data_IF_840217813409
#
_entry.id   IF_840217813409
#
_cell.length_a   1.000
_cell.length_b   1.000
_cell.length_c   1.000
_cell.angle_alpha   90.00
_cell.angle_beta   90.00
_cell.angle_gamma   90.00
#
_symmetry.space_group_name_H-M   'P 1'
#
loop_
_entity.id
_entity.type
_entity.pdbx_description
1 polymer ?
#
# COMPACT_ATOMS: atom_id res chain seq x y z
N UNK A 1 1.98 19.45 40.21
CA UNK A 1 0.88 18.78 40.12
C UNK A 1 0.34 18.49 39.10
N UNK A 2 -0.22 16.95 39.26
CA UNK A 2 -0.62 16.39 37.80
C UNK A 2 -2.12 16.37 38.24
N UNK A 3 -3.11 16.98 37.83
CA UNK A 3 -4.49 17.01 38.04
C UNK A 3 -5.00 15.55 37.21
N UNK A 4 -5.75 14.88 38.22
CA UNK A 4 -5.95 13.53 37.22
C UNK A 4 -7.87 13.79 37.46
N UNK A 5 -8.14 13.50 36.08
CA UNK A 5 -9.65 13.79 35.29
C UNK A 5 -10.16 12.36 35.38
N UNK A 6 -9.70 11.46 35.99
CA UNK A 6 -10.22 9.70 35.54
C UNK A 6 -12.03 9.79 36.65
N UNK A 7 -12.13 11.25 38.18
CA UNK A 7 -13.29 11.00 38.47
C UNK A 7 -14.59 11.98 38.12
N UNK A 8 -14.55 12.22 36.95
CA UNK A 8 -15.67 13.26 36.42
C UNK A 8 -16.26 12.50 35.51
N UNK A 9 -15.83 11.42 35.10
CA UNK A 9 -16.93 10.76 34.15
C UNK A 9 -17.07 9.24 34.66
N UNK A 10 -18.67 9.44 34.82
CA UNK A 10 -19.78 8.38 35.48
C UNK A 10 -19.31 6.89 34.91
N UNK A 11 -19.79 5.95 35.34
CA UNK A 11 -19.41 4.55 34.50
C UNK A 11 -19.39 4.37 32.93
N UNK A 12 -18.35 3.88 32.87
CA UNK A 12 -18.33 3.88 31.04
C UNK A 12 -18.49 2.40 30.70
N UNK A 13 -19.04 2.76 29.62
CA UNK A 13 -19.72 1.46 28.98
C UNK A 13 -18.19 0.72 28.54
N UNK A 14 -18.50 -0.87 28.63
CA UNK A 14 -17.47 -1.54 28.40
C UNK A 14 -16.76 -1.51 27.23
N UNK A 15 -16.76 -1.15 25.64
CA UNK A 15 -16.17 -0.57 24.93
C UNK A 15 -14.99 0.18 24.87
N UNK A 16 -15.28 1.42 25.69
CA UNK A 16 -15.01 2.78 25.94
C UNK A 16 -13.73 2.45 27.01
N UNK A 17 -13.56 0.94 27.85
CA UNK A 17 -12.88 0.87 29.26
C UNK A 17 -11.69 -0.12 28.28
N UNK A 18 -11.62 -0.69 27.29
CA UNK A 18 -10.68 -0.64 26.30
C UNK A 18 -9.39 0.41 25.60
N UNK A 19 -10.06 1.42 25.61
CA UNK A 19 -9.95 2.47 24.77
C UNK A 19 -8.96 3.52 25.57
N UNK A 20 -9.60 3.24 27.09
CA UNK A 20 -9.12 4.41 27.84
C UNK A 20 -7.25 4.42 28.14
N UNK A 21 -6.39 3.06 27.73
CA UNK A 21 -5.02 3.58 27.78
C UNK A 21 -3.86 3.91 27.00
N UNK A 22 -4.95 4.59 25.83
CA UNK A 22 -3.91 5.02 24.67
C UNK A 22 -4.79 6.39 24.57
N UNK A 23 -3.84 7.29 24.89
CA UNK A 23 -4.59 8.63 24.22
C UNK A 23 -4.55 9.05 22.96
N UNK A 24 -6.04 8.59 22.13
CA UNK A 24 -6.60 8.69 21.13
C UNK A 24 -6.11 9.90 20.95
N UNK A 25 -4.96 11.03 20.24
CA UNK A 25 -4.29 12.35 20.08
C UNK A 25 -5.01 12.47 18.92
N UNK A 26 -5.56 11.89 17.79
CA UNK A 26 -6.17 12.33 16.47
C UNK A 26 -7.15 11.59 16.05
N UNK A 27 -8.17 11.96 15.23
CA UNK A 27 -9.03 11.03 14.53
C UNK A 27 -8.53 10.70 13.10
N UNK A 28 -8.42 9.78 12.42
CA UNK A 28 -7.73 9.31 10.95
C UNK A 28 -8.64 10.59 10.29
N UNK A 29 -7.47 10.99 9.52
CA UNK A 29 -8.21 12.19 8.14
C UNK A 29 -7.25 13.28 8.90
N UNK A 30 -6.98 13.51 10.16
CA UNK A 30 -6.80 14.41 11.05
C UNK A 30 -5.39 15.51 10.21
N UNK A 31 -4.60 15.01 9.86
CA UNK A 31 -3.22 15.60 8.82
C UNK A 31 -3.46 16.19 7.31
N UNK A 32 -4.63 16.10 7.19
CA UNK A 32 -5.02 16.41 5.89
C UNK A 32 -5.62 17.98 5.41
N UNK A 33 -5.25 18.47 5.13
CA UNK A 33 -6.33 20.28 4.96
C UNK A 33 -7.61 19.72 4.61
N UNK A 34 -8.00 20.83 4.90
CA UNK A 34 -9.73 21.11 4.68
C UNK A 34 -10.04 21.35 2.69
N UNK A 35 -9.67 22.12 2.38
CA UNK A 35 -9.29 21.88 0.90
C UNK A 35 -9.67 20.39 0.39
N UNK A 36 -8.81 19.53 0.93
CA UNK A 36 -8.68 17.82 0.53
C UNK A 36 -9.62 16.57 1.63
N UNK A 37 -10.45 17.48 2.47
CA UNK A 37 -10.78 16.34 3.60
C UNK A 37 -12.10 16.05 2.74
N UNK A 38 -12.75 16.25 1.90
CA UNK A 38 -13.89 15.51 0.95
C UNK A 38 -13.04 14.13 0.53
N UNK A 39 -12.31 14.39 0.07
CA UNK A 39 -11.31 12.49 -0.30
C UNK A 39 -11.33 11.74 0.84
N UNK A 40 -11.71 11.86 2.00
CA UNK A 40 -11.72 10.98 3.18
C UNK A 40 -12.99 11.09 3.50
N UNK A 41 -14.06 9.59 2.90
CA UNK A 41 -15.17 9.19 3.42
C UNK A 41 -15.72 9.25 5.06
N UNK A 42 -16.67 10.30 5.17
CA UNK A 42 -17.30 9.93 6.45
C UNK A 42 -16.98 8.53 7.45
N UNK A 43 -16.86 7.33 7.16
CA UNK A 43 -17.27 6.13 7.81
C UNK A 43 -15.78 6.26 8.06
N UNK A 44 -14.53 6.57 7.54
CA UNK A 44 -12.91 6.68 7.98
C UNK A 44 -12.65 7.48 9.08
N UNK A 45 -13.41 8.70 8.62
CA UNK A 45 -13.29 9.79 10.07
C UNK A 45 -13.46 9.08 11.07
N UNK A 46 -14.33 8.00 11.22
CA UNK A 46 -14.87 8.00 13.09
C UNK A 46 -14.40 6.89 13.18
N UNK A 47 -12.69 6.55 13.26
CA UNK A 47 -11.68 5.95 13.63
C UNK A 47 -10.40 6.75 13.68
N UNK A 48 -9.91 6.24 15.14
CA UNK A 48 -8.88 6.41 15.55
C UNK A 48 -7.78 6.76 14.78
N UNK A 49 -6.70 7.43 14.45
CA UNK A 49 -5.89 7.59 13.70
C UNK A 49 -4.90 6.57 14.04
N UNK A 50 -4.14 6.25 13.42
CA UNK A 50 -3.26 4.95 13.87
C UNK A 50 -1.65 5.44 14.31
N UNK A 51 -1.53 4.59 15.05
CA UNK A 51 0.07 5.25 15.82
C UNK A 51 1.58 5.10 14.83
N UNK A 52 2.04 6.19 15.21
CA UNK A 52 3.66 6.19 14.14
C UNK A 52 4.16 5.00 13.39
N UNK A 53 3.87 4.17 14.55
CA UNK A 53 4.86 2.47 14.24
C UNK A 53 4.34 2.23 13.19
N UNK A 54 3.07 1.78 13.05
CA UNK A 54 2.91 1.19 11.96
C UNK A 54 2.83 1.36 10.67
N UNK A 55 2.64 3.10 10.77
CA UNK A 55 3.03 3.40 9.26
C UNK A 55 4.69 3.17 8.95
N UNK A 56 5.86 3.33 10.02
CA UNK A 56 7.21 2.94 9.85
C UNK A 56 7.20 1.31 9.35
N UNK A 57 6.24 0.65 10.06
CA UNK A 57 6.29 -1.07 9.90
C UNK A 57 6.09 -1.06 8.36
N UNK A 58 4.68 -0.51 7.89
CA UNK A 58 4.38 -0.20 6.76
C UNK A 58 5.59 -0.08 5.67
N UNK A 59 6.29 0.90 5.82
CA UNK A 59 7.28 1.64 5.06
C UNK A 59 8.46 0.69 4.72
N UNK A 60 9.07 0.40 5.82
CA UNK A 60 10.04 -0.92 5.85
C UNK A 60 9.81 -2.10 5.53
N UNK A 61 8.06 -2.78 5.24
CA UNK A 61 8.12 -3.56 4.62
C UNK A 61 7.99 -3.58 3.00
N UNK A 62 7.38 -2.18 2.70
CA UNK A 62 7.17 -1.64 1.22
C UNK A 62 8.55 -1.48 0.60
N UNK A 63 9.36 -0.75 1.55
CA UNK A 63 10.87 -0.80 1.02
C UNK A 63 11.66 -2.26 0.79
N UNK A 64 11.26 -3.13 1.34
CA UNK A 64 11.75 -5.02 1.65
C UNK A 64 11.47 -5.13 0.05
N UNK A 65 9.81 -4.98 -0.06
CA UNK A 65 9.15 -5.71 -1.43
C UNK A 65 9.42 -5.00 -2.48
N UNK A 66 9.85 -3.95 -2.51
CA UNK A 66 10.31 -2.77 -3.52
C UNK A 66 11.41 -3.76 -4.13
N UNK A 67 12.11 -3.52 -3.01
CA UNK A 67 13.79 -3.91 -3.35
C UNK A 67 14.25 -5.48 -3.91
N UNK A 68 13.40 -6.35 -3.10
CA UNK A 68 13.17 -7.61 -4.10
C UNK A 68 12.18 -7.65 -5.24
N UNK A 69 11.14 -6.65 -5.70
CA UNK A 69 10.69 -6.70 -6.67
C UNK A 69 11.74 -6.40 -8.28
N UNK A 70 12.50 -5.27 -7.95
CA UNK A 70 13.51 -4.76 -8.73
C UNK A 70 14.27 -5.78 -9.18
N UNK A 71 14.83 -6.02 -8.05
CA UNK A 71 15.82 -7.34 -8.60
C UNK A 71 15.54 -8.28 -9.06
N UNK A 72 14.49 -8.86 -8.92
CA UNK A 72 14.04 -10.13 -8.66
C UNK A 72 13.40 -9.82 -10.40
N UNK A 73 12.70 -9.01 -10.16
CA UNK A 73 11.85 -9.04 -12.05
C UNK A 73 13.16 -8.48 -13.23
N UNK A 74 14.19 -8.03 -12.59
CA UNK A 74 15.37 -7.30 -13.09
C UNK A 74 16.21 -8.09 -13.93
N UNK A 75 16.08 -9.42 -13.32
CA UNK A 75 17.16 -10.38 -13.19
C UNK A 75 16.06 -11.47 -14.30
N UNK A 76 15.00 -12.01 -14.35
CA UNK A 76 14.09 -12.60 -15.32
C UNK A 76 13.91 -11.64 -16.40
N UNK A 77 13.81 -10.54 -16.01
CA UNK A 77 13.67 -9.67 -17.96
C UNK A 77 14.92 -10.08 -18.57
N UNK A 78 16.07 -9.65 -17.86
CA UNK A 78 17.38 -9.70 -18.92
C UNK A 78 18.07 -11.16 -18.47
N UNK A 79 17.46 -12.34 -18.35
CA UNK A 79 18.06 -13.93 -18.32
C UNK A 79 17.12 -13.85 -19.35
N UNK A 80 15.86 -13.80 -19.80
CA UNK A 80 14.71 -14.04 -20.31
C UNK A 80 15.03 -13.20 -21.99
N UNK A 81 15.80 -12.24 -21.81
CA UNK A 81 16.17 -11.29 -23.08
C UNK A 81 17.26 -11.59 -23.22
N UNK A 82 18.42 -12.19 -23.01
CA UNK A 82 19.57 -12.04 -23.58
C UNK A 82 19.23 -13.93 -23.65
N UNK A 83 19.09 -14.60 -23.01
CA UNK A 83 19.66 -15.99 -23.67
C UNK A 83 18.51 -16.47 -24.73
N UNK A 84 19.07 -16.60 -25.94
CA UNK A 84 18.84 -17.33 -27.31
C UNK A 84 17.62 -18.77 -27.01
N UNK A 85 18.34 -19.37 -26.22
CA UNK A 85 17.58 -20.61 -26.18
C UNK A 85 16.31 -20.51 -25.11
N UNK A 86 15.80 -19.49 -24.48
CA UNK A 86 14.86 -19.37 -23.63
C UNK A 86 13.67 -18.21 -24.23
N UNK A 87 14.48 -17.62 -25.48
CA UNK A 87 13.42 -17.22 -26.65
C UNK A 87 12.36 -17.86 -26.78
N UNK A 88 10.97 -18.19 -26.24
CA UNK A 88 9.84 -19.02 -26.72
C UNK A 88 8.34 -18.17 -27.00
N UNK A 89 7.44 -18.24 -27.54
CA UNK A 89 6.55 -17.74 -26.86
C UNK A 89 6.17 -17.90 -25.56
N UNK A 90 5.89 -18.99 -24.82
CA UNK A 90 5.56 -19.13 -23.31
C UNK A 90 5.85 -18.12 -22.68
N UNK A 91 7.46 -18.33 -22.85
CA UNK A 91 8.61 -16.89 -21.86
C UNK A 91 8.09 -15.84 -21.96
N UNK A 92 7.63 -15.45 -23.70
CA UNK A 92 6.83 -14.24 -23.04
C UNK A 92 6.20 -13.64 -22.67
N UNK A 93 5.36 -14.51 -21.65
CA UNK A 93 4.48 -14.44 -20.63
C UNK A 93 4.64 -14.34 -19.13
N UNK A 94 6.15 -15.05 -19.23
CA UNK A 94 6.73 -14.51 -18.13
C UNK A 94 7.49 -13.09 -18.31
N UNK A 95 8.09 -12.81 -18.77
CA UNK A 95 8.66 -11.60 -19.28
C UNK A 95 7.61 -9.67 -18.81
N UNK A 96 6.34 -10.51 -19.72
CA UNK A 96 5.03 -9.69 -19.49
C UNK A 96 4.49 -9.61 -17.70
N UNK A 97 4.60 -10.62 -17.22
CA UNK A 97 4.32 -10.77 -16.30
C UNK A 97 5.40 -9.94 -14.77
N UNK A 98 6.38 -10.01 -15.29
CA UNK A 98 7.63 -9.02 -14.86
C UNK A 98 7.83 -8.09 -15.03
N UNK A 99 7.21 -7.36 -16.08
CA UNK A 99 6.90 -5.78 -16.67
C UNK A 99 5.97 -5.45 -15.96
N UNK A 100 4.73 -5.91 -15.31
CA UNK A 100 3.75 -5.99 -14.53
C UNK A 100 4.45 -5.55 -13.02
N UNK A 101 4.80 -6.84 -13.10
CA UNK A 101 5.74 -6.38 -11.30
C UNK A 101 6.45 -5.43 -11.10
N UNK A 102 7.27 -4.83 -12.02
CA UNK A 102 7.95 -3.92 -12.28
C UNK A 102 7.52 -2.63 -12.27
N UNK A 103 5.73 -2.67 -12.80
CA UNK A 103 5.07 -1.47 -12.89
C UNK A 103 4.60 -1.58 -11.37
N UNK A 104 3.99 -2.58 -10.61
CA UNK A 104 3.54 -2.43 -9.42
C UNK A 104 4.40 -1.56 -8.50
N UNK A 105 5.94 -1.61 -8.28
CA UNK A 105 7.13 -1.66 -8.12
C UNK A 105 6.86 0.11 -8.02
N UNK A 106 6.24 1.09 -9.09
CA UNK A 106 6.18 2.40 -9.50
C UNK A 106 5.68 3.14 -8.30
N UNK A 107 4.26 2.25 -7.52
CA UNK A 107 3.96 3.26 -6.87
C UNK A 107 4.07 2.79 -5.36
N UNK A 108 4.86 2.11 -5.13
CA UNK A 108 5.29 1.81 -3.65
C UNK A 108 5.90 2.58 -3.41
N UNK A 109 6.51 3.69 -3.79
CA UNK A 109 7.22 5.21 -3.29
C UNK A 109 6.42 5.89 -2.59
N UNK A 110 5.10 6.20 -3.42
CA UNK A 110 4.16 7.11 -3.08
C UNK A 110 3.55 6.47 -1.94
N UNK A 111 3.47 5.26 -1.89
CA UNK A 111 2.99 4.34 -0.16
C UNK A 111 4.24 4.77 0.73
N UNK A 112 5.34 4.53 0.33
CA UNK A 112 6.52 4.57 1.89
C UNK A 112 6.36 6.05 2.09
N UNK A 113 5.96 7.49 1.21
CA UNK A 113 6.17 8.89 1.30
C UNK A 113 4.99 9.12 2.48
N UNK A 114 3.70 8.40 1.85
CA UNK A 114 2.54 8.52 2.68
C UNK A 114 2.72 8.09 3.95
N UNK A 115 3.11 7.39 4.03
CA UNK A 115 3.26 6.52 5.59
C UNK A 115 4.42 7.29 6.40
N UNK A 116 5.42 7.74 6.15
CA UNK A 116 6.26 9.27 6.65
C UNK A 116 5.86 10.34 7.02
N UNK A 117 4.73 10.74 6.10
CA UNK A 117 3.49 11.66 6.17
C UNK A 117 2.55 11.72 7.01
N UNK A 118 2.16 10.48 7.07
CA UNK A 118 0.81 10.03 7.81
C UNK A 118 -0.30 10.71 7.10
N UNK A 119 -0.26 10.73 5.48
CA UNK A 119 -0.73 11.25 4.73
C UNK A 119 -1.00 11.22 3.54
N UNK A 120 -1.75 11.47 2.56
CA UNK A 120 -1.77 11.29 1.13
C UNK A 120 -1.10 12.28 0.52
N UNK A 121 -0.15 11.84 0.37
CA UNK A 121 1.03 13.31 -0.91
C UNK A 121 0.53 12.85 -1.91
N UNK A 122 0.05 14.35 -2.68
CA UNK A 122 -0.32 14.53 -4.20
C UNK A 122 -1.64 14.73 -3.98
N UNK A 123 -2.18 14.13 -2.97
CA UNK A 123 -4.00 14.46 -2.76
C UNK A 123 -4.36 13.80 -3.84
N UNK A 124 -5.27 14.12 -4.57
CA UNK A 124 -6.17 13.73 -6.09
C UNK A 124 -5.60 13.08 -6.52
N UNK A 125 -4.48 13.92 -7.69
CA UNK A 125 -3.83 13.32 -8.40
C UNK A 125 -2.70 12.18 -8.23
N UNK A 126 -2.36 12.17 -6.84
CA UNK A 126 -1.43 11.05 -5.83
C UNK A 126 -2.27 9.81 -5.94
N UNK A 127 -3.47 9.87 -5.52
CA UNK A 127 -4.39 8.64 -5.41
C UNK A 127 -4.87 8.13 -6.44
N UNK A 128 -5.68 9.07 -7.58
CA UNK A 128 -5.64 8.77 -8.71
C UNK A 128 -4.92 8.12 -9.85
N UNK A 129 -3.47 8.58 -9.88
CA UNK A 129 -2.47 7.59 -10.29
C UNK A 129 -1.60 6.35 -9.30
N UNK A 130 -2.25 6.34 -8.19
CA UNK A 130 -1.65 5.00 -7.27
C UNK A 130 -2.60 4.46 -7.81
N UNK A 131 -3.84 4.38 -7.94
CA UNK A 131 -5.36 3.67 -8.41
C UNK A 131 -4.84 2.83 -9.79
N UNK A 132 -4.78 4.05 -10.56
CA UNK A 132 -4.54 3.63 -11.86
C UNK A 132 -3.34 2.10 -11.86
N UNK A 133 -1.94 2.55 -11.99
CA UNK A 133 -1.11 1.80 -11.92
C UNK A 133 -1.01 0.57 -10.98
N UNK A 134 -1.90 0.72 -9.82
CA UNK A 134 -1.93 -0.86 -8.76
C UNK A 134 -3.17 -1.71 -10.01
N UNK A 135 -4.28 -0.78 -10.04
CA UNK A 135 -4.86 -1.42 -11.20
C UNK A 135 -4.78 -2.45 -12.55
N UNK A 136 -4.52 -1.55 -12.87
CA UNK A 136 -3.03 -2.32 -14.42
C UNK A 136 -2.33 -3.27 -13.89
N UNK A 137 -1.65 -3.11 -12.70
CA UNK A 137 -0.50 -4.55 -12.75
C UNK A 137 -0.96 -5.49 -12.01
N UNK A 138 -2.09 -5.38 -11.09
CA UNK A 138 -2.83 -6.37 -10.12
C UNK A 138 -3.50 -7.24 -11.49
N UNK A 139 -4.46 -6.43 -12.42
CA UNK A 139 -5.57 -7.21 -13.19
C UNK A 139 -4.73 -7.63 -14.17
N UNK A 140 -3.39 -7.00 -14.91
CA UNK A 140 -2.52 -7.49 -16.02
C UNK A 140 -2.04 -8.51 -15.71
N UNK A 141 -1.54 -8.73 -14.21
CA UNK A 141 -0.57 -9.78 -13.70
C UNK A 141 -1.34 -10.73 -14.13
N UNK A 142 -2.31 -11.03 -13.31
CA UNK A 142 -3.48 -11.94 -13.07
C UNK A 142 -3.91 -12.36 -13.96
N UNK A 143 -4.15 -11.54 -14.95
CA UNK A 143 -4.47 -12.03 -16.49
C UNK A 143 -3.43 -12.80 -17.25
N UNK A 144 -1.97 -12.54 -16.92
CA UNK A 144 -1.02 -12.95 -17.35
C UNK A 144 -0.60 -14.20 -16.53
N UNK A 145 -1.10 -14.38 -15.56
CA UNK A 145 -0.76 -15.95 -14.74
C UNK A 145 -2.23 -16.53 -15.16
N UNK A 146 -2.91 -16.35 -15.46
CA UNK A 146 -4.17 -17.38 -16.05
C UNK A 146 -3.40 -17.28 -17.05
N UNK A 147 -3.26 -17.44 -17.97
CA UNK A 147 -2.74 -17.57 -19.66
C UNK A 147 -1.09 -18.28 -19.74
N UNK A 148 -0.56 -17.80 -18.38
CA UNK A 148 0.82 -18.64 -18.52
C UNK A 148 0.07 -20.00 -17.65
N UNK A 149 -0.90 -20.33 -16.93
CA UNK A 149 -1.35 -21.66 -16.62
C UNK A 149 -2.44 -22.29 -17.52
N UNK A 150 -3.04 -21.63 -18.16
CA UNK A 150 -3.42 -22.32 -19.12
C UNK A 150 -2.32 -22.81 -20.84
N UNK A 151 -1.25 -22.24 -20.50
CA UNK A 151 -0.03 -22.83 -21.60
C UNK A 151 0.24 -23.46 -21.43
N UNK A 152 0.29 -24.05 -19.75
CA UNK A 152 1.03 -24.94 -19.35
C UNK A 152 0.28 -26.40 -19.44
N UNK A 153 -0.95 -26.35 -19.71
CA UNK A 153 -2.00 -27.28 -18.89
C UNK A 153 -2.12 -28.32 -20.52
N UNK A 154 -1.89 -27.30 -21.26
CA UNK A 154 -2.33 -27.95 -23.11
C UNK A 154 -0.76 -28.88 -23.13
#
# INVERSE_FOLDING_TARGET
MADNYTDAIGPMPYPLRMVSRDVVEHMLGWNIPEEHQDMVHDHWRSFPAVSKYWHYCLALIYTMLMLTSVTGNGIVIWIFSTSKSLRSPSNMFVINLAIFDLMMMLEMPLLIINSFHQRLVGYQLGCDIYAVLGSLSGIGGAITNAVIAFDRYK
#
